data_IF_783724969018
#
_entry.id   IF_783724969018
#
_cell.length_a   1.000
_cell.length_b   1.000
_cell.length_c   1.000
_cell.angle_alpha   90.00
_cell.angle_beta   90.00
_cell.angle_gamma   90.00
#
_symmetry.space_group_name_H-M   'P 1'
#
loop_
_entity.id
_entity.type
_entity.pdbx_description
1 polymer ?
#
# COMPACT_ATOMS: atom_id res chain seq x y z
N UNK A 1 -59.46 -8.57 43.54
CA UNK A 1 -58.97 -9.40 41.90
C UNK A 1 -59.29 -10.51 41.66
N UNK A 2 -59.38 -10.68 40.57
CA UNK A 2 -60.50 -12.06 40.09
C UNK A 2 -59.16 -12.87 39.91
N UNK A 3 -59.27 -14.44 40.26
CA UNK A 3 -58.46 -15.57 39.56
C UNK A 3 -58.11 -15.13 38.51
N UNK A 4 -58.94 -15.07 37.73
CA UNK A 4 -58.26 -14.54 35.88
C UNK A 4 -57.03 -13.09 36.00
N UNK A 5 -57.20 -12.08 36.67
CA UNK A 5 -56.57 -11.25 36.75
C UNK A 5 -55.04 -11.55 37.54
N UNK A 6 -54.90 -12.46 38.26
CA UNK A 6 -54.27 -12.97 39.35
C UNK A 6 -53.11 -13.77 38.03
N UNK A 7 -53.96 -14.78 37.29
CA UNK A 7 -52.99 -15.52 36.74
C UNK A 7 -52.74 -14.58 35.69
N UNK A 8 -53.30 -13.62 34.99
CA UNK A 8 -52.59 -12.83 33.96
C UNK A 8 -51.50 -11.82 34.19
N UNK A 9 -51.76 -11.55 35.62
CA UNK A 9 -50.47 -10.68 35.54
C UNK A 9 -49.50 -11.54 36.25
N UNK A 10 -49.20 -13.47 36.79
CA UNK A 10 -47.95 -14.08 37.00
C UNK A 10 -47.51 -14.11 35.74
N UNK A 11 -48.53 -14.58 34.58
CA UNK A 11 -47.97 -15.23 32.80
C UNK A 11 -47.33 -13.63 32.36
N UNK A 12 -47.42 -12.34 32.62
CA UNK A 12 -47.09 -11.23 32.33
C UNK A 12 -45.34 -10.84 32.74
N UNK A 13 -45.56 -10.78 34.33
CA UNK A 13 -44.34 -11.00 35.07
C UNK A 13 -43.31 -12.23 34.22
N UNK A 14 -43.98 -13.54 34.60
CA UNK A 14 -42.74 -14.59 33.89
C UNK A 14 -42.12 -14.10 32.15
N UNK A 15 -43.08 -13.79 31.38
CA UNK A 15 -42.57 -13.49 30.37
C UNK A 15 -41.81 -12.51 30.10
N UNK A 16 -42.25 -11.33 31.37
CA UNK A 16 -41.02 -10.21 30.89
C UNK A 16 -39.65 -10.39 31.73
N UNK A 17 -39.81 -11.30 32.67
CA UNK A 17 -38.32 -11.58 33.26
C UNK A 17 -37.84 -12.69 32.41
N UNK A 18 -38.07 -13.21 31.56
CA UNK A 18 -37.58 -14.17 30.52
C UNK A 18 -37.29 -13.65 29.47
N UNK A 19 -38.16 -12.90 29.01
CA UNK A 19 -37.00 -11.40 28.02
C UNK A 19 -36.44 -10.96 28.30
N UNK A 20 -36.50 -10.30 29.20
CA UNK A 20 -35.19 -9.42 30.25
C UNK A 20 -34.11 -10.43 30.22
N UNK A 21 -33.88 -11.47 30.92
CA UNK A 21 -33.20 -12.76 30.83
C UNK A 21 -32.59 -13.39 29.76
N UNK A 22 -33.04 -12.92 28.37
CA UNK A 22 -32.21 -13.72 27.39
C UNK A 22 -31.88 -12.42 26.81
N UNK A 23 -32.47 -11.08 27.00
CA UNK A 23 -31.57 -10.22 26.13
C UNK A 23 -30.77 -9.65 27.19
N UNK A 24 -30.57 -10.01 28.53
CA UNK A 24 -29.21 -10.08 29.33
C UNK A 24 -28.15 -11.05 28.99
N UNK A 25 -28.36 -12.44 28.99
CA UNK A 25 -27.85 -13.47 28.03
C UNK A 25 -27.73 -13.46 26.67
N UNK A 26 -28.18 -12.47 26.17
CA UNK A 26 -28.00 -11.89 24.54
C UNK A 26 -26.68 -10.94 24.40
N UNK A 27 -26.81 -10.30 25.58
CA UNK A 27 -26.03 -8.82 25.14
C UNK A 27 -24.71 -9.02 26.33
N UNK A 28 -24.70 -10.11 26.95
CA UNK A 28 -23.21 -10.54 28.22
C UNK A 28 -22.64 -11.93 27.47
N UNK A 29 -22.83 -12.98 27.25
CA UNK A 29 -22.34 -13.84 26.05
C UNK A 29 -22.47 -13.76 25.39
N UNK A 30 -23.18 -13.16 24.40
CA UNK A 30 -23.08 -13.40 22.51
C UNK A 30 -22.42 -12.51 21.95
N UNK A 31 -22.76 -11.48 22.64
CA UNK A 31 -22.18 -10.22 22.00
C UNK A 31 -20.55 -10.34 21.93
N UNK A 32 -20.06 -9.95 23.18
CA UNK A 32 -18.42 -10.46 23.30
C UNK A 32 -18.14 -11.45 22.70
N UNK A 33 -18.72 -12.92 22.41
CA UNK A 33 -17.90 -13.47 21.61
C UNK A 33 -18.10 -13.39 19.98
N UNK A 34 -19.13 -12.51 19.59
CA UNK A 34 -19.42 -11.91 17.99
C UNK A 34 -17.73 -11.10 17.60
N UNK A 35 -18.05 -10.13 18.75
CA UNK A 35 -16.73 -8.91 18.78
C UNK A 35 -15.55 -9.49 18.74
N UNK A 36 -15.08 -10.88 19.40
CA UNK A 36 -14.08 -11.54 19.55
C UNK A 36 -13.03 -11.74 18.07
N UNK A 37 -14.46 -13.09 17.73
CA UNK A 37 -14.10 -13.40 16.06
C UNK A 37 -14.61 -12.31 15.22
N UNK A 38 -14.64 -11.02 15.69
CA UNK A 38 -14.69 -9.93 14.13
C UNK A 38 -13.56 -9.64 14.20
N UNK A 39 -12.72 -9.57 15.38
CA UNK A 39 -11.47 -8.73 15.64
C UNK A 39 -10.40 -10.05 15.12
N UNK A 40 -10.59 -11.52 15.15
CA UNK A 40 -9.58 -11.83 15.10
C UNK A 40 -10.04 -12.04 13.20
N UNK A 41 -11.03 -11.84 12.45
CA UNK A 41 -10.90 -12.22 11.25
C UNK A 41 -10.28 -10.42 10.72
N UNK A 42 -10.78 -9.85 11.19
CA UNK A 42 -9.77 -8.09 10.68
C UNK A 42 -8.77 -8.40 10.65
N UNK A 43 -7.83 -9.20 11.81
CA UNK A 43 -6.21 -8.84 12.29
C UNK A 43 -6.03 -10.12 11.14
N UNK A 44 -6.62 -11.09 10.62
CA UNK A 44 -6.00 -11.96 9.83
C UNK A 44 -6.04 -11.43 8.17
N UNK A 45 -7.05 -10.63 8.21
CA UNK A 45 -7.03 -9.83 6.91
C UNK A 45 -6.16 -8.90 6.92
N UNK A 46 -5.55 -7.92 7.49
CA UNK A 46 -4.73 -7.13 7.80
C UNK A 46 -3.37 -7.51 7.76
N UNK A 47 -3.10 -8.76 7.99
CA UNK A 47 -1.47 -9.72 7.97
C UNK A 47 -2.20 -9.73 6.75
N UNK A 48 -2.93 -10.53 6.03
CA UNK A 48 -3.50 -10.98 4.14
C UNK A 48 -3.08 -9.59 3.91
N UNK A 49 -3.34 -8.22 3.78
CA UNK A 49 -2.82 -6.94 2.95
C UNK A 49 -1.61 -6.52 3.14
N UNK A 50 -0.79 -6.77 4.16
CA UNK A 50 0.22 -6.41 4.37
C UNK A 50 1.47 -7.37 3.52
N UNK A 51 0.74 -8.82 3.23
CA UNK A 51 1.57 -9.98 2.31
C UNK A 51 1.24 -9.35 1.36
N UNK A 52 0.18 -9.39 0.88
CA UNK A 52 -0.10 -9.10 -0.69
C UNK A 52 0.71 -7.87 -1.23
N UNK A 53 0.82 -6.70 -0.55
CA UNK A 53 1.48 -5.36 0.13
C UNK A 53 3.20 -5.69 -0.73
N UNK A 54 3.44 -6.73 0.30
CA UNK A 54 4.61 -7.04 0.23
C UNK A 54 5.24 -8.05 -0.99
N UNK A 55 4.24 -9.11 -1.25
CA UNK A 55 4.39 -9.78 -2.55
C UNK A 55 4.66 -8.93 -3.72
N UNK A 56 4.10 -7.31 -3.55
CA UNK A 56 4.14 -6.95 -4.89
C UNK A 56 5.52 -5.95 -4.92
N UNK A 57 5.85 -5.52 -3.49
CA UNK A 57 7.36 -5.38 -3.72
C UNK A 57 8.32 -6.21 -4.66
N UNK A 58 8.12 -7.47 -4.06
CA UNK A 58 8.98 -8.70 -4.48
C UNK A 58 8.73 -8.95 -5.88
N UNK A 59 7.94 -8.87 -6.36
CA UNK A 59 7.93 -8.90 -7.71
C UNK A 59 8.52 -7.78 -8.36
N UNK A 60 8.21 -6.67 -7.81
CA UNK A 60 9.07 -5.39 -8.60
C UNK A 60 10.22 -4.81 -8.58
N UNK A 61 11.02 -5.59 -7.13
CA UNK A 61 12.14 -5.77 -6.79
C UNK A 61 12.94 -7.13 -8.04
N UNK A 62 12.41 -7.93 -7.89
CA UNK A 62 13.13 -9.10 -8.74
C UNK A 62 12.93 -8.87 -10.30
N UNK A 63 12.01 -7.79 -10.75
CA UNK A 63 12.08 -7.16 -12.17
C UNK A 63 13.10 -6.32 -12.34
N UNK A 64 13.37 -5.35 -11.20
CA UNK A 64 13.82 -4.00 -11.36
C UNK A 64 15.40 -4.88 -11.48
N UNK A 65 15.74 -5.96 -10.38
CA UNK A 65 17.21 -6.49 -10.11
C UNK A 65 17.94 -7.51 -11.17
N UNK A 66 16.52 -7.45 -11.93
CA UNK A 66 17.14 -8.44 -13.03
C UNK A 66 17.94 -6.99 -14.60
N UNK A 67 16.84 -6.27 -14.98
CA UNK A 67 16.87 -5.02 -15.70
C UNK A 67 18.19 -4.42 -15.37
N UNK A 68 18.69 -4.42 -13.98
CA UNK A 68 19.45 -3.53 -13.58
C UNK A 68 20.90 -4.31 -13.57
N UNK A 69 21.09 -5.51 -14.18
CA UNK A 69 22.17 -6.44 -13.90
C UNK A 69 22.27 -6.58 -15.10
N UNK A 70 21.86 -5.85 -16.36
CA UNK A 70 22.43 -6.29 -17.83
C UNK A 70 23.28 -5.72 -18.14
N UNK A 71 24.07 -6.19 -19.26
CA UNK A 71 25.17 -5.33 -19.40
C UNK A 71 24.60 -4.28 -20.62
N UNK A 72 23.48 -4.50 -21.20
CA UNK A 72 23.06 -3.45 -22.28
C UNK A 72 22.32 -1.76 -21.41
N UNK A 73 22.12 -2.03 -20.12
CA UNK A 73 21.45 -1.37 -19.35
C UNK A 73 22.96 -0.83 -18.57
N UNK A 74 24.28 -1.52 -18.42
CA UNK A 74 25.21 -0.86 -17.72
C UNK A 74 25.57 0.03 -19.18
N UNK A 75 25.89 -0.19 -20.44
CA UNK A 75 26.33 0.33 -21.02
C UNK A 75 25.31 1.29 -21.50
N UNK A 76 24.13 1.75 -21.63
CA UNK A 76 22.69 2.54 -21.31
C UNK A 76 23.05 3.97 -20.57
N UNK A 77 23.77 3.81 -19.08
CA UNK A 77 23.81 4.64 -18.31
C UNK A 77 24.94 5.56 -18.27
N UNK A 78 26.02 5.04 -19.43
CA UNK A 78 27.21 5.57 -19.77
C UNK A 78 26.86 6.52 -21.49
N UNK A 79 26.46 5.77 -22.68
CA UNK A 79 26.27 6.51 -23.31
C UNK A 79 24.87 6.84 -23.73
N UNK A 80 24.09 7.12 -22.90
CA UNK A 80 22.59 7.26 -23.26
C UNK A 80 22.00 6.66 -24.91
N UNK A 81 22.56 5.97 -25.21
CA UNK A 81 21.77 5.48 -26.42
C UNK A 81 20.25 5.33 -27.10
N UNK A 82 20.15 5.39 -27.61
CA UNK A 82 18.98 5.55 -28.67
C UNK A 82 17.92 4.35 -29.30
N UNK A 83 19.50 3.06 -29.26
CA UNK A 83 19.12 2.24 -29.24
C UNK A 83 18.41 1.45 -28.30
N UNK A 84 18.84 1.55 -27.11
CA UNK A 84 18.68 1.13 -25.85
C UNK A 84 17.40 1.50 -25.60
N UNK A 85 16.80 3.08 -25.69
CA UNK A 85 15.66 3.86 -25.38
C UNK A 85 14.26 2.90 -26.68
N UNK A 86 15.05 2.88 -27.90
CA UNK A 86 13.87 2.00 -29.16
C UNK A 86 13.71 0.99 -28.67
N UNK A 87 14.65 0.18 -28.21
CA UNK A 87 13.94 -1.53 -27.95
C UNK A 87 13.37 -1.34 -26.61
N UNK A 88 13.84 -0.83 -25.67
CA UNK A 88 13.25 -1.53 -24.36
C UNK A 88 12.88 -0.64 -23.62
N UNK A 89 12.45 0.78 -24.01
CA UNK A 89 11.81 1.77 -23.34
C UNK A 89 10.75 1.99 -23.89
N UNK A 90 10.07 1.64 -24.37
CA UNK A 90 8.98 1.09 -25.25
C UNK A 90 7.41 1.35 -24.28
N UNK A 91 6.27 1.70 -24.69
CA UNK A 91 5.09 1.87 -23.73
C UNK A 91 4.57 0.43 -23.48
N UNK A 92 4.85 -0.53 -24.32
CA UNK A 92 4.32 -1.63 -24.24
C UNK A 92 5.44 -2.92 -23.37
N UNK A 93 6.94 -2.04 -23.03
CA UNK A 93 7.88 -2.87 -22.17
C UNK A 93 6.79 -1.91 -20.72
N UNK A 94 6.66 -1.09 -21.05
CA UNK A 94 6.30 -0.68 -19.39
C UNK A 94 4.77 -1.51 -19.10
N UNK A 95 3.81 -1.65 -19.98
CA UNK A 95 2.67 -2.46 -19.57
C UNK A 95 2.99 -3.55 -19.72
N UNK A 96 4.18 -4.39 -20.12
CA UNK A 96 4.19 -6.27 -20.21
C UNK A 96 5.05 -5.90 -18.55
N UNK A 97 5.46 -5.61 -17.69
CA UNK A 97 6.36 -5.17 -16.67
C UNK A 97 5.30 -4.66 -15.97
N UNK A 98 3.89 -4.45 -16.04
CA UNK A 98 2.90 -3.65 -15.08
C UNK A 98 4.17 -2.30 -14.05
N UNK A 99 4.88 -1.36 -14.77
CA UNK A 99 5.40 -0.45 -13.97
C UNK A 99 4.36 0.91 -15.00
N UNK A 100 4.74 1.83 -14.20
CA UNK A 100 4.47 3.12 -14.37
C UNK A 100 5.33 4.36 -14.24
N UNK A 101 6.71 3.96 -14.18
CA UNK A 101 7.89 5.02 -13.61
C UNK A 101 8.64 3.96 -13.67
N UNK A 102 9.55 4.34 -14.81
CA UNK A 102 11.46 3.93 -14.95
C UNK A 102 12.42 5.27 -14.86
N UNK A 103 13.17 5.03 -14.01
CA UNK A 103 14.22 6.26 -14.30
C UNK A 103 15.87 5.50 -14.03
N UNK A 104 16.45 6.00 -14.73
CA UNK A 104 17.95 6.05 -14.43
C UNK A 104 18.62 7.11 -14.31
N UNK A 105 19.68 6.92 -13.16
CA UNK A 105 19.84 8.32 -12.63
C UNK A 105 21.81 7.55 -12.54
N UNK A 106 22.25 8.08 -13.13
CA UNK A 106 23.79 7.84 -13.14
C UNK A 106 24.45 8.25 -11.74
N UNK A 107 25.55 7.61 -11.45
CA UNK A 107 26.09 7.92 -10.38
C UNK A 107 26.97 9.26 -9.92
N UNK A 108 26.71 10.20 -10.78
CA UNK A 108 27.01 11.77 -10.64
C UNK A 108 25.60 12.31 -10.47
N UNK A 109 24.34 11.75 -10.10
CA UNK A 109 23.36 12.11 -9.63
C UNK A 109 22.22 12.43 -11.22
N UNK A 110 23.24 12.93 -11.86
CA UNK A 110 22.16 13.21 -13.38
C UNK A 110 21.46 11.99 -14.07
N UNK A 111 20.39 12.77 -14.32
CA UNK A 111 19.38 11.77 -14.99
C UNK A 111 19.18 11.44 -16.42
N UNK A 112 19.83 10.27 -16.88
CA UNK A 112 19.79 9.29 -17.68
C UNK A 112 18.19 9.14 -18.75
N UNK A 113 17.63 8.83 -18.00
CA UNK A 113 16.14 8.57 -18.95
C UNK A 113 15.09 8.82 -17.83
N UNK A 114 14.19 9.61 -17.43
CA UNK A 114 12.95 9.44 -16.85
C UNK A 114 11.53 9.41 -17.15
N UNK A 115 10.94 8.11 -17.56
CA UNK A 115 9.62 8.25 -18.40
C UNK A 115 8.25 7.94 -17.38
N UNK A 116 7.40 8.02 -17.13
CA UNK A 116 5.91 7.57 -16.73
C UNK A 116 5.05 7.20 -17.84
N UNK A 117 4.96 6.15 -17.36
CA UNK A 117 3.28 5.55 -18.53
C UNK A 117 2.35 6.10 -18.27
N UNK A 118 1.60 6.37 -19.28
CA UNK A 118 0.11 6.32 -18.41
C UNK A 118 -1.09 5.17 -19.45
N UNK A 119 -1.36 4.33 -18.90
CA UNK A 119 -2.39 4.10 -19.18
C UNK A 119 -3.57 3.95 -20.17
N UNK A 120 -4.01 5.30 -20.04
CA UNK A 120 -5.08 5.80 -20.44
C UNK A 120 -5.01 6.14 -21.85
N UNK A 121 -3.86 6.75 -22.10
CA UNK A 121 -3.29 7.31 -23.50
C UNK A 121 -2.15 6.36 -24.06
N UNK A 122 -1.77 5.28 -23.34
CA UNK A 122 -1.31 4.04 -23.89
C UNK A 122 0.68 4.87 -24.43
N UNK A 123 0.74 6.15 -23.30
CA UNK A 123 2.00 6.64 -24.14
C UNK A 123 2.70 7.03 -22.88
N UNK A 124 4.32 7.10 -23.20
CA UNK A 124 5.31 7.42 -22.19
C UNK A 124 5.49 9.11 -22.55
N UNK A 125 5.64 9.18 -21.23
CA UNK A 125 5.59 11.02 -21.01
C UNK A 125 6.86 11.01 -19.85
N UNK A 126 7.60 12.28 -19.93
CA UNK A 126 8.47 12.85 -18.64
C UNK A 126 7.51 12.72 -17.90
N UNK A 127 8.29 12.06 -16.41
CA UNK A 127 7.36 12.68 -15.23
C UNK A 127 7.42 14.14 -14.88
N UNK A 128 6.04 14.23 -13.81
CA UNK A 128 5.74 15.68 -13.25
C UNK A 128 7.34 15.76 -12.55
N UNK A 129 7.45 16.92 -12.47
CA UNK A 129 8.38 17.19 -11.34
C UNK A 129 8.38 17.48 -10.38
N UNK A 130 7.07 17.23 -9.59
CA UNK A 130 6.49 16.54 -8.65
C UNK A 130 7.64 15.34 -8.23
N UNK A 131 8.01 14.41 -9.08
CA UNK A 131 8.63 12.73 -9.06
C UNK A 131 10.04 13.44 -9.09
N UNK A 132 10.43 14.00 -10.29
CA UNK A 132 11.98 14.36 -10.15
C UNK A 132 12.63 15.26 -9.06
N UNK A 133 11.44 15.80 -8.23
CA UNK A 133 12.14 16.39 -6.94
C UNK A 133 12.84 15.09 -6.29
N UNK A 134 12.05 14.04 -6.27
CA UNK A 134 12.86 12.84 -5.12
C UNK A 134 14.17 12.39 -5.96
N UNK A 135 14.62 12.70 -7.20
CA UNK A 135 15.50 12.30 -7.66
C UNK A 135 17.11 13.02 -6.84
N UNK A 136 16.75 13.90 -6.15
CA UNK A 136 17.86 14.94 -5.99
C UNK A 136 19.19 13.98 -5.21
N UNK A 137 20.60 14.55 -4.81
CA UNK A 137 21.53 14.00 -3.96
C UNK A 137 21.01 13.99 -2.57
N UNK A 138 21.15 12.31 -2.08
CA UNK A 138 20.82 12.27 -0.36
C UNK A 138 18.97 12.07 -0.64
N UNK A 139 18.49 11.44 -2.08
CA UNK A 139 17.33 10.66 -1.98
C UNK A 139 17.46 9.43 -1.28
N UNK A 140 16.44 9.02 -0.54
CA UNK A 140 16.05 7.79 0.08
C UNK A 140 15.92 6.42 -0.94
N UNK A 141 15.35 7.33 -2.28
CA UNK A 141 14.89 6.45 -3.37
C UNK A 141 16.97 5.74 -4.03
N UNK A 142 17.76 6.30 -4.15
CA UNK A 142 18.77 6.20 -4.36
C UNK A 142 19.97 5.20 -3.85
N UNK A 143 20.00 4.38 -4.23
CA UNK A 143 21.07 3.31 -3.61
C UNK A 143 22.29 4.18 -2.74
N UNK A 144 22.40 3.88 -1.40
CA UNK A 144 24.26 4.95 -0.90
C UNK A 144 25.52 4.02 -2.01
N UNK A 145 26.47 5.03 -2.13
CA UNK A 145 27.02 4.97 -3.44
C UNK A 145 28.10 3.63 -2.46
N UNK A 146 27.83 2.69 -3.71
CA UNK A 146 28.77 1.63 -4.10
C UNK A 146 27.88 0.04 -2.79
N UNK A 147 27.02 0.25 -2.73
CA UNK A 147 25.98 -0.67 -2.27
C UNK A 147 25.44 -1.09 -3.61
N UNK A 148 25.20 -2.65 -3.18
CA UNK A 148 25.48 -3.68 -4.07
C UNK A 148 23.54 -4.15 -3.81
N UNK A 149 22.72 -3.54 -2.90
CA UNK A 149 21.56 -3.91 -2.49
C UNK A 149 20.50 -2.40 -2.98
N UNK A 150 19.47 -2.91 -3.20
CA UNK A 150 18.23 -1.97 -3.60
C UNK A 150 17.41 -1.53 -2.35
N UNK A 151 16.52 -0.70 -2.51
CA UNK A 151 15.94 0.43 -1.82
C UNK A 151 14.76 -0.12 -2.03
N UNK A 152 13.91 -0.02 -1.06
CA UNK A 152 12.34 -0.10 -1.51
C UNK A 152 11.67 0.98 -0.86
N UNK A 153 10.38 0.89 -1.14
CA UNK A 153 9.08 2.05 -0.01
C UNK A 153 8.18 2.76 -0.88
N UNK A 154 7.04 3.21 0.03
CA UNK A 154 6.03 4.07 -1.29
C UNK A 154 6.62 5.46 -0.96
N UNK A 155 5.90 6.04 -2.61
CA UNK A 155 6.41 7.83 -3.24
C UNK A 155 4.96 8.04 -2.97
N UNK A 156 4.56 8.95 -2.38
CA UNK A 156 3.24 10.36 -2.25
C UNK A 156 3.51 10.91 -3.36
N UNK A 157 2.62 10.02 -4.53
CA UNK A 157 1.92 11.34 -5.31
C UNK A 157 0.93 11.41 -5.47
N UNK A 158 0.45 12.30 -6.44
CA UNK A 158 -0.65 13.68 -6.32
C UNK A 158 -2.28 12.17 -5.95
N UNK A 159 -2.06 11.22 -7.09
CA UNK A 159 -3.40 10.51 -7.49
C UNK A 159 -3.34 9.19 -6.64
N UNK A 160 -2.44 8.72 -6.75
CA UNK A 160 -2.19 7.12 -5.63
C UNK A 160 -0.78 7.12 -5.30
N UNK A 161 -0.19 5.82 -4.00
CA UNK A 161 0.70 5.54 -3.90
C UNK A 161 1.30 5.28 -4.98
N UNK A 162 2.50 5.32 -4.94
CA UNK A 162 3.06 4.38 -6.24
C UNK A 162 4.48 3.51 -4.66
N UNK A 163 4.45 2.33 -5.14
CA UNK A 163 5.47 1.41 -4.96
C UNK A 163 6.40 1.48 -5.59
N UNK A 164 8.10 2.39 -4.88
CA UNK A 164 9.07 2.24 -5.95
C UNK A 164 10.23 1.33 -5.35
N UNK A 165 10.85 0.51 -5.89
CA UNK A 165 12.27 0.00 -5.79
C UNK A 165 13.23 0.46 -6.99
N UNK A 166 14.71 0.51 -6.31
CA UNK A 166 15.74 1.07 -7.00
C UNK A 166 16.62 -0.02 -6.48
N UNK A 167 17.51 -0.39 -7.66
CA UNK A 167 18.36 -1.38 -7.59
C UNK A 167 19.88 -0.15 -8.45
N UNK A 168 21.11 -0.58 -7.98
CA UNK A 168 22.45 -0.33 -8.20
C UNK A 168 22.51 -1.05 -9.79
N UNK A 169 23.06 -0.45 -11.19
CA UNK A 169 23.01 -0.90 -12.43
C UNK A 169 24.42 -1.40 -11.81
N UNK A 170 24.34 -2.79 -12.33
CA UNK A 170 26.15 -3.46 -12.17
C UNK A 170 25.99 -4.60 -13.90
N UNK A 171 27.21 -4.83 -13.75
CA UNK A 171 27.32 -5.94 -14.88
C UNK A 171 26.80 -7.31 -14.48
N UNK A 172 26.08 -7.79 -15.68
CA UNK A 172 25.55 -9.32 -15.65
C UNK A 172 25.95 -10.58 -14.59
N UNK A 173 27.46 -10.33 -14.31
CA UNK A 173 28.08 -11.19 -13.33
C UNK A 173 28.19 -10.43 -12.11
N UNK A 174 27.50 -9.50 -12.10
CA UNK A 174 27.73 -8.70 -10.84
C UNK A 174 29.10 -8.04 -10.28
N UNK A 175 29.90 -7.79 -11.56
CA UNK A 175 31.17 -7.20 -11.25
C UNK A 175 31.88 -5.82 -11.56
N UNK A 176 32.46 -5.02 -11.25
CA UNK A 176 32.14 -3.97 -12.02
C UNK A 176 31.99 -2.65 -10.65
N UNK A 177 32.23 -1.68 -10.81
CA UNK A 177 31.65 -0.27 -9.80
C UNK A 177 29.90 -0.25 -9.94
N UNK A 178 28.94 -0.06 -9.20
CA UNK A 178 28.05 0.53 -9.41
C UNK A 178 27.90 1.93 -10.19
N UNK A 179 27.38 1.55 -11.54
CA UNK A 179 27.19 3.21 -12.30
C UNK A 179 26.33 3.85 -12.37
N UNK A 180 25.38 3.74 -11.37
CA UNK A 180 24.34 4.50 -11.20
C UNK A 180 22.95 3.38 -10.30
N UNK A 181 21.97 4.08 -11.02
CA UNK A 181 20.61 3.29 -10.05
C UNK A 181 19.76 3.15 -11.50
N UNK A 182 18.79 2.11 -11.28
CA UNK A 182 17.95 2.29 -11.81
C UNK A 182 16.62 2.09 -10.56
N UNK A 183 15.24 2.38 -10.86
CA UNK A 183 14.16 3.10 -9.91
C UNK A 183 13.00 2.42 -11.00
N UNK A 184 12.29 1.58 -10.65
CA UNK A 184 11.36 1.75 -11.25
C UNK A 184 9.69 1.48 -9.99
N UNK A 185 8.80 1.90 -10.31
CA UNK A 185 7.38 2.70 -9.40
C UNK A 185 6.17 1.88 -10.18
N UNK A 186 5.07 1.65 -9.55
CA UNK A 186 4.01 0.56 -9.93
C UNK A 186 3.40 1.72 -9.08
N UNK A 187 1.79 2.08 -9.52
CA UNK A 187 0.81 2.68 -8.38
C UNK A 187 -0.05 1.57 -8.38
N UNK A 188 -0.26 2.19 -7.11
CA UNK A 188 -1.33 1.21 -5.94
C UNK A 188 -3.05 1.68 -6.25
N UNK A 189 -2.99 1.93 -7.77
CA UNK A 189 -4.55 2.49 -8.42
C UNK A 189 -5.65 2.07 -7.78
N UNK A 190 -7.06 2.01 -8.13
CA UNK A 190 -8.31 1.69 -7.58
C UNK A 190 -8.32 0.45 -8.35
N UNK A 191 -7.50 0.43 -9.33
CA UNK A 191 -7.84 -1.26 -9.66
C UNK A 191 -6.93 -1.85 -9.06
N UNK A 192 -6.24 -1.80 -8.16
CA UNK A 192 -4.95 -2.92 -7.77
C UNK A 192 -5.47 -2.77 -6.52
N UNK A 193 -6.16 -1.68 -5.85
CA UNK A 193 -6.98 -1.69 -4.51
C UNK A 193 -8.09 -3.15 -4.97
N UNK A 194 -8.60 -2.41 -5.70
CA UNK A 194 -10.06 -3.79 -5.99
C UNK A 194 -9.47 -5.05 -5.93
N UNK A 195 -8.22 -5.24 -6.55
CA UNK A 195 -7.94 -6.50 -6.56
C UNK A 195 -7.14 -7.31 -5.21
N UNK A 196 -6.92 -6.70 -4.25
CA UNK A 196 -6.66 -6.78 -3.19
C UNK A 196 -7.97 -7.08 -2.56
N UNK A 197 -9.26 -6.65 -2.77
CA UNK A 197 -10.11 -6.45 -2.03
C UNK A 197 -11.32 -7.70 -2.26
N UNK A 198 -10.79 -8.33 -3.85
CA UNK A 198 -11.16 -9.46 -4.05
C UNK A 198 -10.48 -10.93 -3.64
N UNK A 199 -8.99 -10.58 -3.82
CA UNK A 199 -8.41 -11.77 -2.63
C UNK A 199 -9.00 -12.07 -1.69
N UNK A 200 -8.80 -10.95 -0.67
CA UNK A 200 -9.24 -10.72 0.86
C UNK A 200 -10.37 -11.28 0.98
N UNK A 201 -11.40 -10.83 0.12
CA UNK A 201 -12.98 -11.46 0.01
C UNK A 201 -13.29 -10.19 1.22
N UNK A 202 -12.92 -8.93 1.26
CA UNK A 202 -12.98 -8.38 2.03
C UNK A 202 -13.21 -6.70 1.14
N UNK A 203 -14.20 -5.52 1.68
CA UNK A 203 -14.06 -3.97 0.98
C UNK A 203 -12.35 -3.75 1.76
N UNK A 204 -12.11 -3.03 0.69
CA UNK A 204 -10.75 -2.13 1.13
C UNK A 204 -10.96 -0.87 0.90
N UNK A 205 -10.21 0.23 1.30
CA UNK A 205 -10.06 1.71 0.83
C UNK A 205 -8.92 1.85 1.07
N UNK A 206 -8.69 3.06 0.02
CA UNK A 206 -7.48 3.85 0.70
C UNK A 206 -8.02 5.15 1.06
N UNK A 207 -6.76 6.04 1.70
CA UNK A 207 -7.18 7.37 1.75
C UNK A 207 -5.91 8.10 2.25
N UNK A 208 -5.89 9.39 1.01
CA UNK A 208 -4.74 10.09 0.96
C UNK A 208 -4.30 10.99 2.45
N UNK A 209 -3.45 11.46 2.82
CA UNK A 209 -3.09 11.46 4.38
C UNK A 209 -2.51 13.33 3.32
N UNK A 210 -3.52 14.63 4.10
CA UNK A 210 -2.33 15.87 4.05
C UNK A 210 -2.47 16.24 2.71
N UNK A 211 -3.10 15.64 2.13
CA UNK A 211 -4.20 16.17 0.70
C UNK A 211 -5.28 16.78 0.38
N UNK A 212 -5.50 17.20 1.36
CA UNK A 212 -6.63 18.51 1.23
C UNK A 212 -7.95 18.00 1.46
N UNK A 213 -8.01 16.80 1.26
CA UNK A 213 -9.49 16.10 1.14
C UNK A 213 -9.71 15.74 2.59
N UNK A 214 -11.15 15.45 3.10
CA UNK A 214 -10.86 15.19 4.59
C UNK A 214 -11.51 13.83 4.37
N UNK A 215 -10.66 13.17 5.06
CA UNK A 215 -10.96 11.37 5.65
C UNK A 215 -12.22 11.35 6.18
N UNK A 216 -12.76 10.22 6.43
CA UNK A 216 -13.80 10.02 7.13
C UNK A 216 -13.24 10.32 8.92
N UNK A 217 -14.28 10.33 9.23
CA UNK A 217 -14.24 10.40 10.96
C UNK A 217 -13.44 9.14 11.95
N UNK A 218 -13.99 7.98 11.57
CA UNK A 218 -13.09 6.86 12.09
C UNK A 218 -11.95 6.48 11.68
N UNK A 219 -11.32 6.70 10.43
CA UNK A 219 -9.75 6.85 9.80
C UNK A 219 -9.33 7.83 10.50
N UNK A 220 -10.16 9.29 10.77
CA UNK A 220 -9.13 10.18 11.50
C UNK A 220 -8.74 9.73 12.71
N UNK A 221 -9.57 9.22 13.67
CA UNK A 221 -9.41 8.90 14.86
C UNK A 221 -8.55 7.27 14.78
N UNK A 222 -8.62 6.66 14.14
CA UNK A 222 -8.00 5.42 13.81
C UNK A 222 -6.16 5.99 14.09
N UNK A 223 -5.89 6.86 13.15
CA UNK A 223 -4.63 7.55 12.36
C UNK A 223 -3.98 8.13 13.91
N UNK A 224 -4.60 8.81 14.63
CA UNK A 224 -4.32 9.55 16.30
C UNK A 224 -3.93 8.79 16.72
N UNK A 225 -4.91 7.62 17.41
CA UNK A 225 -4.71 6.26 17.96
C UNK A 225 -3.38 5.52 17.29
N UNK A 226 -3.15 5.34 15.86
CA UNK A 226 -2.02 4.83 15.38
C UNK A 226 -0.37 5.52 15.52
N UNK A 227 -0.83 6.85 15.36
CA UNK A 227 0.32 7.78 15.40
C UNK A 227 0.80 7.80 17.13
N UNK A 228 0.21 7.97 17.68
CA UNK A 228 0.15 8.30 19.36
C UNK A 228 0.73 6.52 20.36
N UNK A 229 0.73 5.29 19.67
CA UNK A 229 0.92 4.10 20.01
C UNK A 229 2.19 3.61 19.03
N UNK A 230 2.53 4.59 18.22
CA UNK A 230 4.34 3.95 16.92
C UNK A 230 3.13 2.38 16.52
N UNK A 231 2.27 2.09 16.36
CA UNK A 231 1.73 1.13 15.66
C UNK A 231 1.96 0.96 14.04
N UNK A 232 1.88 0.15 13.57
CA UNK A 232 1.63 0.77 12.08
C UNK A 232 0.25 0.33 11.32
N UNK A 233 -0.53 -0.30 12.31
CA UNK A 233 -2.06 -0.58 12.36
C UNK A 233 -2.93 -0.02 13.58
N UNK A 234 -4.57 -0.84 13.36
CA UNK A 234 -5.39 -0.44 14.29
C UNK A 234 -6.36 -1.31 13.91
N UNK A 235 -6.92 -2.11 14.95
CA UNK A 235 -8.57 -2.61 14.68
C UNK A 235 -9.70 -1.44 15.88
N UNK A 236 -10.17 -1.17 15.04
CA UNK A 236 -11.46 -0.58 15.90
C UNK A 236 -12.94 -0.54 15.74
N UNK A 237 -13.96 -0.50 16.11
CA UNK A 237 -15.55 -0.68 15.72
C UNK A 237 -15.57 0.77 14.63
N UNK A 238 -15.85 1.01 13.45
CA UNK A 238 -16.09 2.00 13.20
C UNK A 238 -17.92 2.24 13.16
N UNK A 239 -18.89 1.68 13.48
CA UNK A 239 -20.11 1.89 13.91
C UNK A 239 -20.70 0.10 15.11
N UNK A 240 -21.76 0.00 15.68
CA UNK A 240 -22.00 -0.81 16.58
C UNK A 240 -22.57 -1.82 16.14
N UNK A 241 -22.00 -2.57 14.94
CA UNK A 241 -22.24 -3.89 14.13
C UNK A 241 -20.50 -4.16 12.97
N UNK A 242 -20.38 -2.93 12.82
CA UNK A 242 -18.81 -2.93 11.75
C UNK A 242 -17.75 -2.79 12.51
N UNK A 243 -16.60 -3.68 12.74
CA UNK A 243 -15.05 -3.88 12.89
C UNK A 243 -14.56 -3.36 11.59
N UNK A 244 -13.40 -2.22 11.38
CA UNK A 244 -12.73 -2.02 10.75
C UNK A 244 -11.05 -2.37 11.61
N UNK A 245 -10.62 -2.51 10.10
CA UNK A 245 -8.90 -2.42 10.74
C UNK A 245 -8.09 -1.12 9.80
N UNK A 246 -7.38 -1.01 10.07
CA UNK A 246 -6.68 0.46 9.37
C UNK A 246 -5.01 0.11 9.73
N UNK A 247 -4.83 0.30 8.22
CA UNK A 247 -3.57 0.02 8.21
C UNK A 247 -2.49 1.52 7.54
N UNK A 248 -1.45 2.09 8.39
CA UNK A 248 -0.80 3.33 7.74
C UNK A 248 0.04 3.18 6.80
N UNK A 249 -0.06 3.37 5.69
CA UNK A 249 1.38 3.49 5.15
C UNK A 249 2.62 4.45 5.35
N UNK A 250 3.74 4.58 5.75
CA UNK A 250 4.82 5.52 5.63
C UNK A 250 4.99 5.50 4.21
N UNK A 251 5.70 6.79 3.91
CA UNK A 251 6.43 6.98 2.20
C UNK A 251 7.83 6.78 3.08
N UNK A 252 9.06 6.74 1.64
CA UNK A 252 10.34 6.61 1.85
C UNK A 252 11.07 7.50 2.73
N UNK A 253 10.29 8.69 3.33
CA UNK A 253 10.86 9.63 4.50
C UNK A 253 10.17 9.35 5.51
N UNK A 254 9.83 8.37 5.90
CA UNK A 254 9.05 7.94 7.07
C UNK A 254 7.85 8.96 7.66
N UNK A 255 6.65 9.57 6.35
CA UNK A 255 6.08 10.41 6.46
C UNK A 255 4.64 9.51 6.82
N UNK A 256 3.99 9.95 7.41
CA UNK A 256 2.51 8.76 7.17
C UNK A 256 1.89 9.45 5.89
N UNK A 257 1.50 8.78 4.90
CA UNK A 257 1.11 9.45 3.51
C UNK A 257 -0.20 8.47 3.25
N UNK A 258 -0.30 7.81 3.41
CA UNK A 258 -1.80 6.91 3.11
C UNK A 258 -2.50 5.84 4.19
N UNK A 259 -3.56 5.80 4.29
CA UNK A 259 -4.03 4.72 5.57
C UNK A 259 -4.94 3.56 4.66
N UNK A 260 -4.77 2.44 4.49
CA UNK A 260 -5.90 1.48 4.03
C UNK A 260 -7.13 1.43 5.15
#
# INVERSE_FOLDING_TARGET
>A
MSLRTKILLVNAATTVILIVGLLLAVRGLLLPHFLEEQDAAVHLNLERLEGAIQNDFTVLDQTIRDWAKWDDTYAFIQDANQEYVESNLQPATFADLHVHWMVFVGADGGVVFDGIYDPDSGQVQPSPLSMAAHLGAGSPLLPDPGAMEGKQGFLAVADAPMLVVSHPILHTEGGGPPLGALIMGRYLDAQEVAQFANVLQFPVSIHRLGGGEPVPGDVSAALENILASGASHRISPSDDRTVSGYLLLRDVYDQPAYIF
#
